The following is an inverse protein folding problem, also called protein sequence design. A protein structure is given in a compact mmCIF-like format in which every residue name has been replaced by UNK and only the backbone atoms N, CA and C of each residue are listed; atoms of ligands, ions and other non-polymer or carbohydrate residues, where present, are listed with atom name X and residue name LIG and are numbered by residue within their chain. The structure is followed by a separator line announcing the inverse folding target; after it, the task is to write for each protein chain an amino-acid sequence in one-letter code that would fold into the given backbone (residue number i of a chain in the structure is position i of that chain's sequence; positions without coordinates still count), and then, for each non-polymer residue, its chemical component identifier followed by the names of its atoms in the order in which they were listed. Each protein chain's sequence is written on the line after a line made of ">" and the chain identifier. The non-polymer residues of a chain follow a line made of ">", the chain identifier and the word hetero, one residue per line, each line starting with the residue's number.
data_IF_807516811641
#
_entry.id   IF_807516811641
#
_cell.length_a   1.000
_cell.length_b   1.000
_cell.length_c   1.000
_cell.angle_alpha   90.00
_cell.angle_beta   90.00
_cell.angle_gamma   90.00
#
_symmetry.space_group_name_H-M   'P 1'
#
loop_
_entity.id
_entity.type
_entity.pdbx_description
1 polymer ?
#
# COMPACT_ATOMS: atom_id res chain seq x y z
N UNK A 1 -26.00 62.44 -23.76
CA UNK A 1 -26.48 61.76 -22.41
C UNK A 1 -26.16 60.71 -22.95
N UNK A 2 -24.86 59.54 -22.51
CA UNK A 2 -24.85 58.55 -23.03
C UNK A 2 -24.71 57.65 -21.26
N UNK A 3 -25.64 56.56 -21.00
CA UNK A 3 -25.73 56.43 -20.03
C UNK A 3 -25.16 55.05 -19.84
N UNK A 4 -23.52 55.07 -19.50
CA UNK A 4 -22.54 53.62 -19.27
C UNK A 4 -23.74 52.33 -18.08
N UNK A 5 -23.64 51.56 -18.52
CA UNK A 5 -24.15 50.14 -17.62
C UNK A 5 -23.34 49.43 -17.33
N UNK A 6 -22.61 49.31 -16.10
CA UNK A 6 -21.74 48.50 -15.51
C UNK A 6 -21.62 46.91 -15.86
N UNK A 7 -20.46 46.26 -16.43
CA UNK A 7 -20.61 45.28 -16.76
C UNK A 7 -20.38 44.50 -15.50
N UNK A 8 -21.26 43.64 -14.90
CA UNK A 8 -20.83 42.66 -13.84
C UNK A 8 -20.74 41.71 -14.37
N UNK A 9 -19.14 41.37 -14.32
CA UNK A 9 -18.41 40.44 -14.45
C UNK A 9 -18.53 39.14 -12.65
N UNK A 10 -19.55 38.28 -13.30
CA UNK A 10 -20.09 37.19 -12.32
C UNK A 10 -18.71 36.25 -12.11
N UNK A 11 -18.23 36.43 -11.06
CA UNK A 11 -17.21 35.06 -11.46
C UNK A 11 -17.34 33.89 -11.01
N UNK A 12 -17.83 32.86 -11.63
CA UNK A 12 -18.02 31.69 -11.29
C UNK A 12 -16.80 30.43 -10.77
N UNK A 13 -16.87 30.67 -9.42
CA UNK A 13 -15.60 30.17 -9.04
C UNK A 13 -16.15 28.32 -8.60
N UNK A 14 -16.03 27.85 -9.88
CA UNK A 14 -15.74 26.47 -9.63
C UNK A 14 -15.18 25.85 -8.74
N UNK A 15 -15.86 25.42 -7.80
CA UNK A 15 -15.12 24.70 -6.90
C UNK A 15 -15.23 23.31 -7.45
N UNK A 16 -14.11 22.76 -8.06
CA UNK A 16 -13.27 21.26 -8.14
C UNK A 16 -13.82 20.61 -6.58
N UNK A 17 -15.29 19.90 -6.59
CA UNK A 17 -15.44 19.31 -5.24
C UNK A 17 -14.26 17.76 -5.58
N UNK A 18 -13.13 17.55 -5.46
CA UNK A 18 -12.13 16.93 -5.18
C UNK A 18 -13.02 15.11 -3.96
N UNK A 19 -13.82 14.69 -4.81
CA UNK A 19 -14.46 13.44 -4.34
C UNK A 19 -13.58 12.82 -3.44
N UNK A 20 -13.34 12.79 -2.50
CA UNK A 20 -12.74 11.89 -1.74
C UNK A 20 -13.79 10.52 -1.27
N UNK A 21 -13.12 9.65 -1.91
CA UNK A 21 -13.95 8.44 -1.84
C UNK A 21 -13.75 7.85 -0.19
N UNK A 22 -14.97 7.75 0.04
CA UNK A 22 -14.77 7.34 1.60
C UNK A 22 -15.14 5.90 1.40
N UNK A 23 -13.94 4.88 2.15
CA UNK A 23 -13.85 3.83 2.25
C UNK A 23 -14.66 3.45 3.41
N UNK A 24 -15.28 2.41 3.73
CA UNK A 24 -16.05 2.29 4.66
C UNK A 24 -14.48 1.03 5.35
N UNK A 25 -14.32 1.15 5.92
CA UNK A 25 -13.04 0.25 7.14
C UNK A 25 -13.54 -1.02 7.81
N UNK A 26 -13.14 -1.78 7.94
CA UNK A 26 -13.68 -2.82 9.35
C UNK A 26 -12.90 -2.38 10.62
N UNK A 27 -11.34 -1.80 10.31
CA UNK A 27 -11.12 -1.79 11.59
C UNK A 27 -10.07 -0.12 10.51
N UNK A 28 -9.74 0.57 11.84
CA UNK A 28 -8.78 1.92 11.68
C UNK A 28 -8.31 1.56 13.00
N UNK A 29 -6.83 1.61 13.07
CA UNK A 29 -5.67 1.81 13.60
C UNK A 29 -4.88 2.16 13.51
N UNK A 30 -3.92 2.72 14.55
CA UNK A 30 -2.75 3.30 14.86
C UNK A 30 -1.22 2.08 14.61
N UNK A 31 -0.60 2.51 13.78
CA UNK A 31 0.48 1.95 13.21
C UNK A 31 1.89 1.96 14.40
N UNK A 32 1.88 0.57 15.07
CA UNK A 32 3.06 0.64 16.12
C UNK A 32 4.36 0.27 15.69
N UNK A 33 4.27 -0.45 14.69
CA UNK A 33 5.42 -1.25 14.72
C UNK A 33 5.83 -2.14 13.09
N UNK A 34 6.54 -1.60 12.35
CA UNK A 34 6.97 -2.50 10.99
C UNK A 34 7.96 -3.46 11.16
N UNK A 35 7.28 -4.66 10.78
CA UNK A 35 8.20 -6.32 10.70
C UNK A 35 9.14 -6.53 9.64
N UNK A 36 8.36 -6.12 8.85
CA UNK A 36 9.20 -6.09 7.28
C UNK A 36 8.36 -5.53 6.19
N UNK A 37 8.29 -5.08 4.61
CA UNK A 37 8.03 -4.55 4.03
C UNK A 37 6.48 -5.15 3.69
N UNK A 38 5.76 -6.53 4.19
CA UNK A 38 4.23 -6.52 4.26
C UNK A 38 3.49 -6.73 5.08
N UNK A 39 4.42 -6.89 6.57
CA UNK A 39 3.46 -7.14 7.96
C UNK A 39 3.48 -6.14 8.43
N UNK A 40 2.92 -5.61 9.65
CA UNK A 40 3.11 -4.60 10.54
C UNK A 40 2.31 -4.99 11.55
N UNK A 41 2.03 -3.89 12.92
CA UNK A 41 1.33 -4.19 13.77
C UNK A 41 0.91 -3.00 14.12
N UNK A 42 -0.66 -3.29 14.00
CA UNK A 42 -1.70 -1.36 14.34
C UNK A 42 -2.48 -1.59 15.79
N UNK A 43 -2.48 -1.05 16.35
CA UNK A 43 -3.30 -1.03 17.70
C UNK A 43 -4.49 -0.26 17.20
N UNK A 44 -5.42 -1.05 17.82
CA UNK A 44 -6.97 -0.95 17.53
C UNK A 44 -7.18 0.03 18.83
N UNK A 45 -8.90 1.09 18.45
CA UNK A 45 -9.33 1.76 19.37
C UNK A 45 -9.71 1.87 20.84
N UNK A 46 -9.68 -0.33 20.96
CA UNK A 46 -9.95 -0.87 22.34
C UNK A 46 -8.31 -1.65 23.09
N UNK A 47 -7.16 -0.65 22.50
CA UNK A 47 -6.01 -0.91 22.92
C UNK A 47 -5.36 -2.65 22.73
N UNK A 48 -5.90 -3.13 21.23
CA UNK A 48 -5.58 -4.26 21.17
C UNK A 48 -4.44 -4.18 19.83
N UNK A 49 -3.23 -4.70 20.06
CA UNK A 49 -2.47 -5.28 19.29
C UNK A 49 -2.85 -6.15 18.22
N UNK A 50 -2.88 -5.73 16.94
CA UNK A 50 -3.23 -6.94 16.22
C UNK A 50 -1.60 -6.65 14.93
N UNK A 51 -1.34 -8.55 14.38
CA UNK A 51 -0.49 -8.18 13.30
C UNK A 51 -0.94 -8.69 12.00
N UNK A 52 -0.62 -8.10 11.15
CA UNK A 52 -1.39 -7.65 10.48
C UNK A 52 -0.57 -8.02 9.09
N UNK A 53 -1.13 -8.79 7.73
CA UNK A 53 -0.13 -8.93 6.56
C UNK A 53 -1.14 -8.62 5.52
N UNK A 54 -0.31 -7.66 4.70
CA UNK A 54 -0.75 -6.93 3.87
C UNK A 54 -1.02 -7.80 2.54
N UNK A 55 -2.49 -7.40 2.31
CA UNK A 55 -2.99 -8.34 1.45
C UNK A 55 -2.36 -8.17 -0.50
N UNK A 56 -2.58 -9.11 -1.11
CA UNK A 56 -1.92 -8.89 -2.47
C UNK A 56 -0.35 -9.00 -3.18
N UNK A 57 0.47 -8.70 -1.96
CA UNK A 57 2.28 -8.33 -2.50
C UNK A 57 2.82 -9.21 -1.60
N UNK A 58 3.76 -9.75 -2.06
CA UNK A 58 4.99 -10.52 -1.04
C UNK A 58 6.13 -9.21 -0.90
N UNK A 59 7.04 -9.48 0.06
CA UNK A 59 7.59 -8.41 0.35
C UNK A 59 9.18 -8.94 0.32
N UNK A 60 10.33 -8.33 -0.24
CA UNK A 60 11.66 -9.45 0.16
C UNK A 60 11.77 -9.80 1.51
N UNK A 61 12.31 -11.09 1.55
CA UNK A 61 12.65 -11.70 3.23
C UNK A 61 13.91 -11.13 3.50
N UNK A 62 13.50 -11.15 5.03
CA UNK A 62 15.08 -11.02 5.80
C UNK A 62 16.53 -11.22 5.07
N UNK A 63 17.77 -11.16 5.03
CA UNK A 63 18.87 -10.98 4.51
C UNK A 63 18.44 -11.17 2.92
N UNK A 64 17.20 -11.10 2.06
CA UNK A 64 16.89 -10.64 0.53
C UNK A 64 17.26 -9.12 0.44
N UNK A 65 17.68 -9.09 -0.90
CA UNK A 65 18.22 -7.89 -1.27
C UNK A 65 17.00 -7.27 -1.48
N UNK A 66 17.10 -5.47 -1.18
CA UNK A 66 15.99 -4.93 -0.93
C UNK A 66 14.97 -5.22 0.23
N UNK A 67 15.26 -6.11 0.97
CA UNK A 67 14.86 -6.50 2.25
C UNK A 67 14.68 -5.16 3.11
N UNK A 68 15.45 -4.23 3.48
CA UNK A 68 15.65 -2.87 4.30
C UNK A 68 14.72 -1.62 3.48
N UNK A 69 15.25 -1.87 2.34
CA UNK A 69 14.61 -0.94 1.78
C UNK A 69 13.20 -0.79 1.11
N UNK A 70 12.53 -1.95 1.53
CA UNK A 70 10.95 -2.60 1.11
C UNK A 70 10.71 -1.62 2.52
N UNK A 71 11.22 -2.29 3.53
CA UNK A 71 10.83 -2.32 4.94
C UNK A 71 10.62 -0.69 5.50
N UNK A 72 11.60 -0.27 4.55
CA UNK A 72 11.33 1.22 4.85
C UNK A 72 10.33 1.92 4.12
N UNK A 73 10.21 1.67 3.14
CA UNK A 73 9.71 2.52 2.35
C UNK A 73 8.06 2.24 2.78
N UNK A 74 7.48 0.97 3.24
CA UNK A 74 6.03 0.38 4.06
C UNK A 74 6.07 1.88 5.08
N UNK A 75 7.55 1.90 6.29
CA UNK A 75 7.32 2.21 7.20
C UNK A 75 6.83 4.04 7.11
N UNK A 76 7.77 4.82 6.04
CA UNK A 76 7.34 5.91 5.46
C UNK A 76 6.12 6.03 4.84
N UNK A 77 5.46 4.90 4.53
CA UNK A 77 3.72 5.25 3.98
C UNK A 77 2.98 5.40 5.26
N UNK A 78 3.27 4.27 6.36
CA UNK A 78 2.02 4.21 7.33
C UNK A 78 2.91 4.26 8.61
N UNK A 79 4.21 4.01 9.06
CA UNK A 79 4.34 4.31 10.32
C UNK A 79 4.26 5.31 11.00
N UNK A 80 3.69 5.44 12.48
CA UNK A 80 2.90 6.28 13.13
C UNK A 80 1.69 6.89 12.48
N UNK A 81 0.89 6.12 11.84
CA UNK A 81 -0.23 6.71 10.80
C UNK A 81 -1.43 5.74 11.46
N UNK A 82 -2.45 6.67 11.19
CA UNK A 82 -3.94 5.90 11.56
C UNK A 82 -3.90 5.36 10.23
N UNK A 83 -4.53 4.17 9.64
CA UNK A 83 -4.26 3.22 8.70
C UNK A 83 -6.01 3.16 8.54
N UNK A 84 -6.73 3.19 7.86
CA UNK A 84 -7.85 1.93 7.06
C UNK A 84 -7.64 0.46 6.87
N UNK A 85 -8.10 -0.36 7.45
CA UNK A 85 -8.34 -2.15 6.95
C UNK A 85 -9.22 -2.25 6.87
N UNK A 86 -9.52 -3.01 5.46
CA UNK A 86 -10.13 -4.09 4.58
C UNK A 86 -10.18 -5.46 5.26
N UNK A 87 -10.99 -6.41 5.64
CA UNK A 87 -10.06 -7.32 6.16
C UNK A 87 -10.68 -8.21 4.88
N UNK A 88 -9.78 -9.06 4.03
CA UNK A 88 -9.63 -10.39 2.97
C UNK A 88 -10.19 -11.70 3.45
N UNK A 89 -9.38 -11.71 4.35
CA UNK A 89 -9.22 -12.88 5.53
C UNK A 89 -9.01 -12.36 6.30
N UNK A 90 -10.03 -13.44 7.39
CA UNK A 90 -9.68 -13.36 9.31
C UNK A 90 -8.21 -13.53 9.56
N UNK A 91 -7.70 -15.24 8.93
CA UNK A 91 -6.37 -15.19 9.61
C UNK A 91 -5.71 -16.29 8.40
N UNK A 92 -4.75 -16.31 8.33
CA UNK A 92 -3.65 -16.73 7.46
C UNK A 92 -2.96 -17.55 8.56
N UNK A 93 -2.05 -19.17 8.24
CA UNK A 93 -1.81 -20.28 9.04
C UNK A 93 -1.21 -19.37 10.15
N UNK A 94 -0.47 -19.06 10.48
CA UNK A 94 -0.07 -17.73 11.50
C UNK A 94 -0.76 -16.73 12.39
N UNK A 95 -2.01 -16.91 12.05
CA UNK A 95 -3.12 -16.36 12.58
C UNK A 95 -3.20 -14.81 12.09
N UNK A 96 -2.70 -14.34 11.56
CA UNK A 96 -2.79 -12.91 11.13
C UNK A 96 -4.06 -12.93 10.26
N UNK A 97 -4.83 -11.76 10.41
CA UNK A 97 -5.71 -10.73 9.59
C UNK A 97 -4.69 -10.59 7.99
N UNK A 98 -5.24 -11.08 6.54
CA UNK A 98 -4.79 -10.18 5.73
C UNK A 98 -5.89 -9.21 5.58
N UNK A 99 -5.25 -8.36 4.61
CA UNK A 99 -5.83 -7.26 4.48
C UNK A 99 -4.78 -6.22 3.72
N UNK A 100 -6.64 -5.47 3.42
CA UNK A 100 -6.15 -4.45 2.45
C UNK A 100 -5.99 -3.19 3.21
N UNK A 101 -5.06 -2.32 3.01
CA UNK A 101 -4.49 -1.21 3.97
C UNK A 101 -4.66 0.02 2.91
N UNK A 102 -5.28 1.16 3.45
CA UNK A 102 -5.54 2.42 3.12
C UNK A 102 -4.69 3.79 3.92
N UNK A 103 -4.16 4.37 3.47
CA UNK A 103 -3.31 5.51 4.19
C UNK A 103 -4.37 6.36 4.51
N UNK A 104 -3.99 7.55 5.29
CA UNK A 104 -4.81 8.32 5.55
C UNK A 104 -5.43 9.33 4.64
N UNK A 105 -4.70 9.71 3.21
CA UNK A 105 -5.11 10.23 2.49
C UNK A 105 -6.04 9.13 1.24
N UNK A 106 -6.14 8.11 1.58
CA UNK A 106 -6.77 7.28 0.71
C UNK A 106 -6.65 6.22 0.26
N UNK A 107 -4.59 5.96 -0.14
CA UNK A 107 -3.94 5.57 -1.01
C UNK A 107 -3.57 3.95 -0.61
N UNK A 108 -4.08 3.29 -1.52
CA UNK A 108 -3.72 1.77 -1.76
C UNK A 108 -2.41 1.13 -1.30
N UNK A 109 -1.82 0.77 -0.06
CA UNK A 109 -0.31 0.36 0.14
C UNK A 109 -0.15 -0.40 -0.50
N UNK A 110 -0.74 -1.49 -0.91
CA UNK A 110 -0.49 -2.47 -2.24
C UNK A 110 0.29 -1.87 -3.45
N UNK A 111 -0.42 -0.93 -3.98
CA UNK A 111 -0.77 -0.31 -4.81
C UNK A 111 0.63 0.27 -4.77
N UNK A 112 0.71 1.40 -3.84
CA UNK A 112 2.28 1.88 -3.44
C UNK A 112 3.52 0.95 -3.45
N UNK A 113 3.54 0.04 -2.96
CA UNK A 113 4.36 -0.94 -2.76
C UNK A 113 5.42 -1.66 -4.04
N UNK A 114 3.88 -1.90 -5.34
CA UNK A 114 3.76 -2.57 -6.49
C UNK A 114 4.65 -1.15 -7.56
N UNK A 115 3.86 -0.10 -7.50
CA UNK A 115 4.73 0.92 -8.06
C UNK A 115 5.54 1.33 -7.82
N UNK A 116 6.35 1.34 -6.49
CA UNK A 116 7.67 1.75 -5.83
C UNK A 116 8.93 0.82 -6.61
N UNK A 117 8.03 -0.30 -6.76
CA UNK A 117 9.30 -1.48 -7.03
C UNK A 117 9.63 -2.40 -5.47
N UNK A 118 9.13 -2.26 -4.36
CA UNK A 118 9.48 -2.38 -3.40
C UNK A 118 8.41 -3.40 -2.95
N UNK A 119 7.85 -4.30 -3.39
CA UNK A 119 7.18 -5.40 -3.79
C UNK A 119 6.71 -6.71 -4.61
N UNK A 120 6.97 -7.69 -4.77
CA UNK A 120 5.87 -8.29 -5.69
C UNK A 120 4.51 -8.36 -5.67
N UNK A 121 3.86 -8.12 -6.83
CA UNK A 121 2.91 -8.96 -7.15
C UNK A 121 2.41 -10.36 -6.85
N UNK A 122 2.01 -11.04 -5.79
CA UNK A 122 1.74 -12.46 -5.24
C UNK A 122 0.25 -13.03 -5.87
N UNK A 123 0.60 -13.19 -6.78
CA UNK A 123 -0.63 -13.68 -8.19
C UNK A 123 -0.69 -15.20 -7.82
N UNK A 124 -0.30 -15.91 -7.08
CA UNK A 124 -0.91 -16.95 -6.56
C UNK A 124 -2.46 -16.99 -5.27
N UNK A 125 -2.27 -15.39 -4.92
CA UNK A 125 -3.32 -15.33 -4.09
C UNK A 125 -4.37 -13.97 -4.63
N UNK A 126 -3.49 -13.44 -5.30
CA UNK A 126 -4.38 -12.39 -6.49
C UNK A 126 -4.19 -12.06 -7.57
N UNK A 127 -5.14 -11.98 -8.12
CA UNK A 127 -5.68 -11.66 -9.62
C UNK A 127 -5.53 -10.39 -10.54
N UNK A 128 -5.80 -9.31 -9.02
CA UNK A 128 -5.71 -8.06 -9.54
C UNK A 128 -5.19 -7.59 -10.93
N UNK A 129 -5.92 -7.21 -11.69
CA UNK A 129 -5.12 -6.64 -13.05
C UNK A 129 -4.29 -5.37 -12.39
N UNK A 130 -5.00 -4.40 -11.94
CA UNK A 130 -4.30 -3.46 -11.60
C UNK A 130 -2.85 -3.36 -11.01
N UNK A 131 -3.05 -4.36 -10.07
CA UNK A 131 -1.93 -4.84 -9.21
C UNK A 131 -0.66 -5.52 -10.39
N UNK A 132 -1.17 -6.37 -11.04
CA UNK A 132 -0.45 -6.89 -12.16
C UNK A 132 -0.31 -5.87 -13.05
N UNK A 133 -0.57 -4.47 -13.68
CA UNK A 133 -0.26 -3.60 -14.45
C UNK A 133 0.76 -2.66 -13.92
N UNK A 134 0.66 -2.35 -12.63
CA UNK A 134 1.82 -1.15 -11.56
C UNK A 134 2.89 -2.47 -11.57
N UNK A 135 2.96 -3.54 -11.27
CA UNK A 135 4.05 -4.30 -10.79
C UNK A 135 4.96 -4.50 -12.40
N UNK A 136 4.31 -4.67 -13.81
CA UNK A 136 4.82 -4.83 -14.89
C UNK A 136 5.53 -2.71 -15.20
N UNK A 137 4.73 -2.14 -14.97
CA UNK A 137 5.01 -1.04 -15.33
C UNK A 137 6.25 -0.31 -14.19
N UNK A 138 6.87 -1.16 -13.11
CA UNK A 138 7.76 -1.05 -12.12
C UNK A 138 9.25 -2.13 -12.53
N UNK A 139 8.82 -2.79 -13.26
CA UNK A 139 9.70 -3.47 -14.38
C UNK A 139 10.59 -3.30 -15.62
N UNK A 140 9.48 -2.37 -16.27
CA UNK A 140 9.79 -2.13 -17.36
C UNK A 140 10.19 -0.53 -17.15
N UNK A 141 10.90 0.06 -16.17
CA UNK A 141 10.99 1.33 -15.49
C UNK A 141 11.98 1.24 -14.85
N UNK A 142 12.69 -0.47 -14.54
CA UNK A 142 13.51 -0.65 -14.02
C UNK A 142 13.43 -0.03 -11.94
N UNK A 143 12.16 0.07 -11.46
CA UNK A 143 11.80 0.67 -10.42
C UNK A 143 12.56 -0.24 -9.34
N UNK A 144 12.74 0.49 -8.33
CA UNK A 144 13.15 -0.48 -6.93
C UNK A 144 14.17 -1.51 -7.17
N UNK A 145 13.70 -2.61 -6.76
CA UNK A 145 14.46 -3.83 -6.66
C UNK A 145 14.25 -4.64 -8.56
N UNK A 146 13.01 -4.26 -9.26
CA UNK A 146 13.55 -4.32 -10.71
C UNK A 146 14.84 -3.73 -11.01
N UNK A 147 15.89 -2.43 -10.66
CA UNK A 147 17.05 -2.25 -10.92
C UNK A 147 17.79 -3.34 -10.61
N UNK A 148 17.48 -4.44 -10.18
CA UNK A 148 18.59 -5.54 -9.79
C UNK A 148 18.76 -6.37 -11.09
N UNK A 149 20.18 -7.07 -11.19
CA UNK A 149 19.97 -7.54 -12.52
C UNK A 149 19.59 -9.23 -12.31
N UNK A 150 19.39 -9.65 -11.18
CA UNK A 150 18.43 -11.13 -10.75
C UNK A 150 17.76 -10.90 -9.86
N UNK A 151 16.25 -9.92 -9.99
CA UNK A 151 15.72 -9.87 -8.99
C UNK A 151 15.14 -11.44 -8.58
N UNK A 152 14.79 -11.45 -7.69
CA UNK A 152 14.51 -13.41 -6.55
C UNK A 152 13.19 -13.06 -6.28
N UNK A 153 12.60 -13.65 -6.55
CA UNK A 153 11.13 -13.84 -5.73
C UNK A 153 10.84 -14.16 -4.62
N UNK A 154 10.49 -13.48 -3.88
CA UNK A 154 10.19 -13.80 -2.21
C UNK A 154 10.15 -15.44 -1.66
N UNK A 155 9.43 -15.88 -2.15
CA UNK A 155 8.71 -17.54 -2.88
C UNK A 155 9.77 -18.17 -2.78
N UNK A 156 10.26 -18.01 -4.01
CA UNK A 156 11.52 -18.54 -4.34
C UNK A 156 12.80 -18.67 -3.51
N UNK A 157 12.74 -17.48 -2.85
CA UNK A 157 14.03 -17.49 -1.88
C UNK A 157 13.46 -18.36 -0.84
N UNK A 158 12.10 -18.25 -0.21
CA UNK A 158 11.81 -18.88 1.34
C UNK A 158 12.10 -20.47 0.61
N UNK A 159 12.30 -21.01 -0.70
CA UNK A 159 12.25 -22.28 -1.01
C UNK A 159 13.91 -22.65 -0.63
N UNK A 160 14.59 -21.94 -1.43
CA UNK A 160 16.24 -22.41 -1.33
C UNK A 160 16.65 -22.13 -0.02
N UNK A 161 16.04 -21.53 1.31
CA UNK A 161 16.61 -21.66 2.16
C UNK A 161 15.76 -22.85 3.18
N UNK A 162 14.84 -23.85 2.90
CA UNK A 162 14.43 -24.98 3.30
C UNK A 162 15.24 -26.19 2.97
N UNK A 163 16.34 -26.02 2.03
CA UNK A 163 17.27 -27.50 1.51
C UNK A 163 18.19 -27.08 2.63
#
# INVERSE_FOLDING_TARGET
>A
MVKQFPLLILLFLFACSCGQKHYIYDYDVQVVSITDGDTFKGLTKDNKEIRFRIYGIDAPERKQAFYNKSKLYLSDLIYKKRVGIIVQKERDRYGRPIVWVYTPEGKDVSAEMLKSGMAWHYKEYDESEIYGKLEKLARNNKIGLWGDKKPIAPWVYRKSKKK
#
